data_IF_165135466574
#
_entry.id   IF_165135466574
#
_cell.length_a   1.000
_cell.length_b   1.000
_cell.length_c   1.000
_cell.angle_alpha   90.00
_cell.angle_beta   90.00
_cell.angle_gamma   90.00
#
_symmetry.space_group_name_H-M   'P 1'
#
loop_
_entity.id
_entity.type
_entity.pdbx_description
1 polymer ?
#
# COMPACT_ATOMS: atom_id res chain seq x y z
N UNK A 1 14.32 -58.36 -25.05
CA UNK A 1 13.51 -57.28 -24.30
C UNK A 1 13.95 -56.12 -23.70
N UNK A 2 15.24 -56.03 -23.20
CA UNK A 2 15.65 -55.58 -22.19
C UNK A 2 15.86 -53.48 -22.66
N UNK A 3 16.16 -53.77 -24.48
CA UNK A 3 16.66 -52.44 -25.17
C UNK A 3 15.59 -51.31 -24.64
N UNK A 4 14.34 -51.57 -24.87
CA UNK A 4 13.13 -50.87 -25.03
C UNK A 4 12.83 -50.41 -23.98
N UNK A 5 13.12 -51.05 -22.87
CA UNK A 5 12.99 -50.18 -21.48
C UNK A 5 14.03 -49.12 -20.89
N UNK A 6 14.94 -48.93 -21.63
CA UNK A 6 15.72 -47.81 -21.16
C UNK A 6 15.46 -46.65 -21.71
N UNK A 7 14.56 -46.51 -23.56
CA UNK A 7 14.49 -45.27 -23.75
C UNK A 7 13.04 -44.74 -23.17
N UNK A 8 12.13 -45.69 -22.64
CA UNK A 8 11.17 -44.97 -21.85
C UNK A 8 11.28 -44.47 -20.70
N UNK A 9 12.44 -45.28 -19.88
CA UNK A 9 12.50 -44.08 -18.72
C UNK A 9 13.07 -42.94 -19.01
N UNK A 10 14.14 -42.71 -20.00
CA UNK A 10 14.51 -41.55 -20.61
C UNK A 10 14.06 -40.67 -20.80
N UNK A 11 12.44 -40.64 -21.84
CA UNK A 11 11.61 -39.85 -22.16
C UNK A 11 10.80 -38.97 -20.61
N UNK A 12 10.63 -40.44 -19.98
CA UNK A 12 10.03 -40.11 -19.09
C UNK A 12 10.47 -38.81 -17.81
N UNK A 13 11.91 -39.02 -17.60
CA UNK A 13 12.59 -38.24 -16.93
C UNK A 13 12.89 -36.61 -17.57
N UNK A 14 13.11 -36.83 -19.24
CA UNK A 14 12.81 -35.49 -19.79
C UNK A 14 11.83 -34.65 -19.91
N UNK A 15 10.37 -35.51 -19.72
CA UNK A 15 9.13 -34.39 -19.64
C UNK A 15 9.26 -34.15 -18.26
N UNK A 16 9.28 -34.43 -17.27
CA UNK A 16 9.22 -34.36 -15.92
C UNK A 16 10.65 -33.16 -15.86
N UNK A 17 11.83 -32.84 -16.64
CA UNK A 17 12.51 -31.87 -16.12
C UNK A 17 11.99 -30.45 -17.29
N UNK A 18 11.29 -30.94 -17.99
CA UNK A 18 10.77 -29.34 -18.86
C UNK A 18 9.57 -29.25 -18.25
N UNK A 19 8.94 -29.83 -17.72
CA UNK A 19 8.06 -29.75 -16.79
C UNK A 19 7.70 -28.70 -15.59
N UNK A 20 9.02 -28.81 -15.37
CA UNK A 20 9.88 -28.18 -13.86
C UNK A 20 10.21 -26.23 -14.34
N UNK A 21 10.26 -26.80 -15.35
CA UNK A 21 10.96 -24.83 -16.04
C UNK A 21 9.54 -24.42 -16.46
N UNK A 22 8.70 -24.58 -16.35
CA UNK A 22 7.71 -23.69 -16.31
C UNK A 22 6.89 -22.95 -15.27
N UNK A 23 6.75 -23.33 -14.04
CA UNK A 23 6.31 -23.18 -12.60
C UNK A 23 6.58 -21.88 -12.07
N UNK A 24 7.43 -20.80 -12.85
CA UNK A 24 7.77 -19.93 -12.26
C UNK A 24 7.85 -18.61 -12.74
N UNK A 25 6.69 -18.15 -13.37
CA UNK A 25 6.48 -17.10 -14.00
C UNK A 25 5.68 -16.61 -13.43
N UNK A 26 5.89 -16.24 -12.14
CA UNK A 26 4.74 -15.40 -11.42
C UNK A 26 5.44 -14.07 -11.87
N UNK A 27 3.88 -13.31 -12.58
CA UNK A 27 4.00 -12.03 -12.82
C UNK A 27 4.93 -11.32 -12.14
N UNK A 28 5.56 -9.92 -11.64
CA UNK A 28 6.52 -8.66 -11.15
C UNK A 28 5.28 -8.70 -9.97
N UNK A 29 5.06 -8.79 -8.96
CA UNK A 29 4.29 -8.24 -7.89
C UNK A 29 3.98 -6.79 -8.37
N UNK A 30 2.93 -6.13 -8.08
CA UNK A 30 2.69 -4.75 -8.41
C UNK A 30 3.51 -3.62 -7.13
N UNK A 31 3.29 -4.56 -6.13
CA UNK A 31 3.54 -3.65 -4.78
C UNK A 31 5.16 -4.13 -4.46
N UNK A 32 6.08 -4.22 -3.95
CA UNK A 32 7.39 -4.54 -3.86
C UNK A 32 7.61 -3.84 -2.29
N UNK A 33 7.58 -4.35 -1.64
CA UNK A 33 8.52 -3.79 -0.09
C UNK A 33 10.08 -3.81 -0.49
N UNK A 34 10.64 -2.26 -0.02
CA UNK A 34 11.70 -2.14 0.12
C UNK A 34 12.45 -2.35 0.75
N UNK A 35 12.13 -2.84 2.37
CA UNK A 35 12.77 -3.11 3.60
C UNK A 35 12.82 -1.99 3.89
N UNK A 36 13.03 -0.73 3.82
CA UNK A 36 13.20 0.60 4.69
C UNK A 36 12.06 1.07 5.10
N UNK A 37 10.75 -0.12 5.18
CA UNK A 37 9.46 0.49 6.08
C UNK A 37 8.73 1.48 4.54
N UNK A 38 9.27 1.58 3.45
CA UNK A 38 8.87 1.66 2.00
C UNK A 38 7.82 0.53 1.48
N UNK A 39 6.90 0.83 0.67
CA UNK A 39 6.49 0.17 -0.44
C UNK A 39 6.31 0.73 -1.84
N UNK A 40 7.02 0.14 -3.01
CA UNK A 40 7.02 1.00 -4.12
C UNK A 40 5.63 0.22 -5.14
N UNK A 41 5.20 1.17 -5.27
CA UNK A 41 4.01 0.65 -5.95
C UNK A 41 4.68 1.02 -8.17
N UNK A 42 4.65 -0.38 -8.76
CA UNK A 42 5.67 -0.58 -10.18
C UNK A 42 4.59 0.57 -11.06
N UNK A 43 2.98 0.69 -11.01
CA UNK A 43 2.19 0.59 -11.43
C UNK A 43 1.92 2.31 -11.89
N UNK A 44 2.16 2.65 -10.63
CA UNK A 44 2.06 4.28 -10.18
C UNK A 44 2.88 5.25 -10.31
N UNK A 45 4.51 4.49 -10.35
CA UNK A 45 5.58 4.87 -9.59
C UNK A 45 5.96 5.77 -8.41
N UNK A 46 4.92 5.80 -7.67
CA UNK A 46 4.48 5.80 -6.75
C UNK A 46 5.39 5.15 -5.39
N UNK A 47 6.20 5.94 -4.33
CA UNK A 47 6.43 4.84 -3.08
C UNK A 47 5.97 5.53 -1.91
N UNK A 48 4.98 4.88 -1.20
CA UNK A 48 3.78 4.62 -0.67
C UNK A 48 4.66 4.00 1.48
N UNK A 49 4.58 5.02 2.26
CA UNK A 49 4.80 4.77 3.63
C UNK A 49 4.07 2.97 4.08
N UNK A 50 5.09 1.92 4.11
CA UNK A 50 5.05 0.82 4.62
C UNK A 50 3.58 0.84 5.66
N UNK A 51 3.70 1.03 6.66
CA UNK A 51 2.85 1.86 7.77
C UNK A 51 1.68 2.60 7.33
N UNK A 52 1.22 3.36 8.66
CA UNK A 52 0.89 4.57 8.65
C UNK A 52 1.26 5.29 9.76
N UNK A 53 0.57 6.30 10.42
CA UNK A 53 0.82 7.21 11.45
C UNK A 53 0.00 6.62 12.75
N UNK A 54 -0.53 5.51 12.77
CA UNK A 54 -1.49 4.86 13.83
C UNK A 54 -0.56 3.67 14.39
N UNK A 55 0.14 2.88 13.52
CA UNK A 55 1.29 2.10 13.82
C UNK A 55 2.48 2.97 15.14
N UNK A 56 2.43 3.97 14.97
CA UNK A 56 3.45 5.17 15.62
C UNK A 56 2.84 5.50 16.61
N UNK A 57 1.94 6.31 16.73
CA UNK A 57 1.14 7.03 17.43
C UNK A 57 0.21 6.78 18.56
N UNK A 58 -0.39 5.26 18.01
CA UNK A 58 -2.01 4.63 18.81
C UNK A 58 -2.58 5.51 18.71
N UNK A 59 -3.25 6.56 18.19
CA UNK A 59 -4.07 7.46 17.83
C UNK A 59 -4.64 8.25 16.69
N UNK A 60 -5.67 8.40 16.61
CA UNK A 60 -6.15 8.92 15.15
C UNK A 60 -5.62 10.80 15.52
N UNK A 61 -5.52 11.76 14.24
CA UNK A 61 -5.21 12.88 14.25
C UNK A 61 -6.20 13.68 13.42
N UNK A 62 -6.16 15.62 13.87
CA UNK A 62 -6.84 16.40 12.87
C UNK A 62 -6.27 16.23 11.41
N UNK A 63 -6.66 17.17 10.51
CA UNK A 63 -6.28 17.45 9.09
C UNK A 63 -4.98 18.28 9.04
N UNK A 64 -4.75 19.03 10.65
CA UNK A 64 -3.63 19.86 10.70
C UNK A 64 -2.68 19.00 11.01
N UNK A 65 -3.34 17.89 12.17
CA UNK A 65 -1.39 17.50 12.62
C UNK A 65 -1.39 16.12 11.87
N UNK A 66 -2.20 16.08 10.84
CA UNK A 66 -1.69 15.29 9.79
C UNK A 66 -0.51 16.07 9.02
N UNK A 67 -0.61 17.06 8.67
CA UNK A 67 0.55 18.05 8.20
C UNK A 67 2.08 18.31 8.80
N UNK A 68 1.35 17.93 9.89
CA UNK A 68 2.53 18.20 10.99
C UNK A 68 3.24 17.05 10.72
N UNK A 69 2.90 15.97 10.92
CA UNK A 69 3.23 14.39 11.04
C UNK A 69 3.94 14.37 9.95
N UNK A 70 3.73 14.83 8.41
CA UNK A 70 4.41 14.83 7.24
C UNK A 70 5.31 15.73 7.14
N UNK A 71 5.24 16.90 7.78
CA UNK A 71 6.59 17.79 7.92
C UNK A 71 7.79 17.05 8.83
N UNK A 72 7.19 16.83 10.30
CA UNK A 72 7.90 16.01 10.82
C UNK A 72 8.87 14.27 10.01
N UNK A 73 8.11 13.97 9.72
CA UNK A 73 8.99 12.71 8.67
C UNK A 73 9.65 13.23 7.41
N UNK A 74 9.51 14.66 7.01
CA UNK A 74 10.44 15.01 5.74
C UNK A 74 11.49 15.60 6.42
N UNK A 75 11.26 16.47 7.86
CA UNK A 75 12.45 17.08 8.44
C UNK A 75 13.46 15.31 9.45
N UNK A 76 12.30 14.62 9.26
CA UNK A 76 13.26 13.50 10.09
C UNK A 76 14.44 12.68 8.43
N UNK A 77 13.82 12.70 7.59
CA UNK A 77 14.21 12.46 6.50
C UNK A 77 14.11 10.32 6.15
N UNK A 78 12.46 10.31 6.77
CA UNK A 78 12.09 9.29 6.43
C UNK A 78 12.38 8.19 5.38
N UNK A 79 13.36 6.69 5.33
CA UNK A 79 13.65 6.16 4.35
C UNK A 79 14.77 6.85 3.89
N UNK A 80 15.02 7.83 3.60
CA UNK A 80 15.78 8.78 2.94
C UNK A 80 15.75 9.48 1.99
N UNK A 81 14.38 10.11 2.41
CA UNK A 81 13.51 10.87 1.60
C UNK A 81 12.69 12.10 2.05
N UNK A 82 13.04 13.29 1.89
CA UNK A 82 12.29 14.93 2.82
C UNK A 82 11.23 15.33 1.92
N UNK A 83 10.81 14.37 0.67
CA UNK A 83 9.84 14.89 -0.30
C UNK A 83 8.36 14.17 0.00
N UNK A 84 7.68 13.85 1.08
CA UNK A 84 6.75 13.26 1.75
C UNK A 84 5.84 13.80 1.73
N UNK A 85 4.51 13.36 1.21
CA UNK A 85 3.13 14.17 1.50
C UNK A 85 2.11 13.63 1.70
N UNK A 86 0.90 13.83 1.83
CA UNK A 86 -0.49 13.53 1.89
C UNK A 86 -0.45 12.85 0.76
N UNK A 87 -1.68 11.85 0.47
CA UNK A 87 -2.09 11.12 -0.46
C UNK A 87 -3.37 12.13 -1.34
N UNK A 88 -3.80 12.11 -2.62
CA UNK A 88 -4.52 12.54 -3.30
C UNK A 88 -5.75 11.32 -3.15
N UNK A 89 -7.08 11.69 -3.16
CA UNK A 89 -8.04 10.74 -3.63
C UNK A 89 -7.76 9.87 -4.51
N UNK A 90 -7.66 10.25 -5.61
CA UNK A 90 -7.15 9.35 -7.25
C UNK A 90 -6.12 8.60 -6.56
N UNK A 91 -4.84 9.09 -6.13
CA UNK A 91 -3.68 7.76 -5.59
C UNK A 91 -4.44 6.77 -4.51
N UNK A 92 -5.21 6.92 -3.85
CA UNK A 92 -5.58 6.29 -2.73
C UNK A 92 -6.57 5.31 -3.20
N UNK A 93 -7.73 6.23 -4.06
CA UNK A 93 -8.26 4.86 -5.14
C UNK A 93 -7.73 3.97 -5.69
N UNK A 94 -6.65 4.57 -6.32
CA UNK A 94 -5.48 3.85 -7.37
C UNK A 94 -4.66 2.40 -6.60
N UNK A 95 -4.17 2.89 -5.16
CA UNK A 95 -3.86 1.45 -4.23
C UNK A 95 -4.88 0.60 -4.32
N UNK A 96 -5.84 1.03 -4.18
CA UNK A 96 -6.77 0.16 -3.24
C UNK A 96 -7.46 -1.29 -4.14
N UNK A 97 -7.32 -2.44 -3.41
CA UNK A 97 -8.16 -3.82 -3.84
C UNK A 97 -8.91 -4.30 -3.28
N UNK A 98 -9.72 -4.88 -4.07
CA UNK A 98 -11.51 -4.81 -3.35
C UNK A 98 -11.36 -6.36 -2.79
N UNK A 99 -9.88 -7.40 -2.92
CA UNK A 99 -10.04 -8.47 -2.11
C UNK A 99 -9.34 -7.99 -0.69
N UNK A 100 -8.79 -6.94 -0.15
CA UNK A 100 -9.53 -6.15 1.14
C UNK A 100 -8.10 -7.45 2.24
N UNK A 101 -6.92 -7.75 1.72
CA UNK A 101 -6.07 -8.85 2.22
C UNK A 101 -5.74 -8.25 3.89
N UNK A 102 -5.59 -6.70 3.95
CA UNK A 102 -5.37 -6.13 5.30
C UNK A 102 -6.20 -6.08 6.11
N UNK A 103 -6.15 -6.14 7.47
CA UNK A 103 -6.96 -5.40 8.42
C UNK A 103 -6.54 -4.44 9.41
N UNK A 104 -7.11 -3.79 9.51
CA UNK A 104 -6.91 -2.21 9.90
C UNK A 104 -6.73 -2.75 11.81
N UNK A 105 -6.76 -1.48 12.58
CA UNK A 105 -6.51 -1.68 13.82
C UNK A 105 -8.19 -2.31 14.91
N UNK A 106 -8.23 -2.68 14.00
CA UNK A 106 -10.33 -2.83 14.55
C UNK A 106 -10.31 -3.79 14.29
N UNK A 107 -9.42 -4.55 13.68
CA UNK A 107 -9.94 -6.09 12.38
C UNK A 107 -10.90 -6.24 11.43
N UNK A 108 -11.04 -5.39 11.56
CA UNK A 108 -11.63 -4.69 9.86
C UNK A 108 -11.08 -5.05 8.73
N UNK A 109 -11.34 -5.16 7.48
CA UNK A 109 -10.84 -5.95 6.45
C UNK A 109 -10.84 -4.45 5.66
N UNK A 110 -9.59 -4.20 4.98
CA UNK A 110 -9.17 -2.64 4.66
C UNK A 110 -8.61 -3.30 2.96
N UNK A 111 -9.05 -1.96 1.73
CA UNK A 111 -8.45 -2.37 0.79
C UNK A 111 -6.92 -2.24 0.61
N UNK A 112 -5.81 -2.16 1.04
CA UNK A 112 -4.77 -2.40 0.82
C UNK A 112 -4.29 -3.36 0.75
N UNK A 113 -2.97 -3.24 -0.76
CA UNK A 113 -2.73 -4.77 -0.93
C UNK A 113 -1.79 -4.97 0.05
N UNK A 114 -1.42 -6.76 -0.07
CA UNK A 114 0.28 -7.21 0.25
C UNK A 114 1.24 -6.60 -0.65
N UNK A 115 2.30 -6.04 0.16
CA UNK A 115 3.20 -5.70 1.24
C UNK A 115 2.60 -4.59 2.87
N UNK A 116 2.04 -4.21 2.34
CA UNK A 116 1.44 -2.88 3.63
C UNK A 116 1.06 -3.40 4.84
N UNK A 117 1.74 -3.02 5.84
CA UNK A 117 1.28 -3.34 7.57
C UNK A 117 0.04 -3.65 7.82
N UNK A 118 -0.11 -4.65 8.16
CA UNK A 118 -1.94 -5.05 9.16
C UNK A 118 -2.02 -4.16 10.62
N UNK A 119 -3.31 -3.92 10.84
CA UNK A 119 -3.69 -2.78 12.56
C UNK A 119 -3.01 -1.25 12.03
N UNK A 120 -3.80 -1.19 10.66
CA UNK A 120 -3.45 0.42 10.93
C UNK A 120 -4.96 1.22 10.62
N UNK A 121 -4.95 2.28 10.03
CA UNK A 121 -6.11 3.34 10.20
C UNK A 121 -7.14 2.78 9.71
N UNK A 122 -8.23 2.62 9.44
CA UNK A 122 -9.06 2.54 8.51
C UNK A 122 -9.82 3.78 7.61
N UNK A 123 -9.46 4.71 8.20
CA UNK A 123 -9.44 5.81 7.05
C UNK A 123 -8.12 6.97 7.50
N UNK A 124 -8.17 7.45 6.05
CA UNK A 124 -6.60 7.71 5.49
C UNK A 124 -7.02 9.86 5.16
N UNK A 125 -6.56 10.37 5.57
CA UNK A 125 -6.42 11.98 5.46
C UNK A 125 -5.94 12.05 4.09
N UNK A 126 -6.17 13.04 3.05
CA UNK A 126 -5.78 13.55 1.64
C UNK A 126 -5.46 15.13 1.76
N UNK A 127 -4.72 14.85 0.82
CA UNK A 127 -4.68 16.67 0.75
C UNK A 127 -5.69 17.29 0.01
N UNK A 128 -6.86 17.09 -0.35
CA UNK A 128 -7.94 17.10 -1.18
C UNK A 128 -8.26 18.50 0.15
N UNK A 129 -8.75 20.02 -0.42
CA UNK A 129 -9.47 20.51 0.78
C UNK A 129 -10.77 20.42 0.10
N UNK A 130 -11.68 21.00 0.90
CA UNK A 130 -13.16 20.96 0.59
C UNK A 130 -13.42 22.16 1.19
N UNK A 131 -13.26 23.49 0.33
CA UNK A 131 -13.38 24.96 1.15
C UNK A 131 -12.28 25.02 2.61
N UNK A 132 -12.95 26.12 2.72
CA UNK A 132 -11.84 26.59 3.97
C UNK A 132 -11.93 25.93 5.16
N UNK A 133 -12.69 25.08 5.22
CA UNK A 133 -13.19 24.36 6.90
C UNK A 133 -12.22 23.18 6.70
N UNK A 134 -12.85 22.05 5.76
CA UNK A 134 -13.06 21.10 5.43
C UNK A 134 -11.87 20.30 4.52
N UNK A 135 -11.44 19.35 4.78
CA UNK A 135 -10.57 18.18 4.03
C UNK A 135 -11.20 17.10 3.77
N UNK A 136 -11.04 16.34 2.72
CA UNK A 136 -11.60 14.99 2.41
C UNK A 136 -10.41 14.08 3.08
N UNK A 137 -10.97 12.79 3.43
CA UNK A 137 -10.60 11.41 3.91
C UNK A 137 -10.93 10.53 2.99
N UNK A 138 -10.38 8.95 3.08
CA UNK A 138 -10.49 8.18 2.55
C UNK A 138 -10.94 6.91 3.43
N UNK A 139 -12.19 6.03 3.05
CA UNK A 139 -12.48 5.13 3.56
C UNK A 139 -11.57 3.67 2.62
N UNK A 140 -10.74 2.99 3.66
CA UNK A 140 -10.24 2.12 3.00
C UNK A 140 -11.36 0.47 2.97
N UNK A 141 -12.04 0.66 3.62
CA UNK A 141 -13.07 -0.71 3.98
C UNK A 141 -13.79 -0.51 2.88
N UNK A 142 -14.65 1.01 2.28
CA UNK A 142 -15.40 0.14 0.96
C UNK A 142 -15.21 1.39 0.00
N UNK A 143 -14.38 1.78 0.28
CA UNK A 143 -13.47 2.56 -1.03
C UNK A 143 -13.95 4.02 -1.18
N UNK A 144 -15.11 4.29 -0.28
CA UNK A 144 -15.70 5.75 0.23
C UNK A 144 -14.71 7.25 0.43
N UNK A 145 -15.22 8.20 -0.09
CA UNK A 145 -14.87 9.36 0.01
C UNK A 145 -15.57 10.63 0.91
N UNK A 146 -14.94 10.94 2.35
CA UNK A 146 -16.27 11.91 3.34
C UNK A 146 -15.41 12.70 3.79
N UNK A 147 -15.89 13.81 4.38
CA UNK A 147 -14.79 14.98 4.58
C UNK A 147 -15.39 14.94 5.91
N UNK A 148 -14.74 15.89 6.71
CA UNK A 148 -14.90 16.62 7.56
C UNK A 148 -13.81 17.62 8.19
N UNK A 149 -14.17 18.47 9.26
CA UNK A 149 -13.73 19.47 9.67
C UNK A 149 -12.20 19.30 9.99
N UNK A 150 -11.22 20.44 9.34
CA UNK A 150 -10.19 20.31 9.36
C UNK A 150 -9.21 20.05 10.96
N UNK A 151 -9.51 20.85 12.00
CA UNK A 151 -9.66 20.94 13.39
C UNK A 151 -10.21 19.82 14.29
N UNK A 152 -11.07 19.19 13.69
CA UNK A 152 -12.29 18.35 14.53
C UNK A 152 -10.74 16.95 14.58
N UNK A 153 -10.45 16.91 16.00
CA UNK A 153 -9.50 15.78 16.29
C UNK A 153 -10.85 14.50 16.44
N UNK A 154 -10.86 14.01 15.08
CA UNK A 154 -11.52 12.68 15.73
C UNK A 154 -10.69 11.64 14.94
N UNK A 155 -10.20 10.93 15.82
CA UNK A 155 -10.10 9.93 16.84
C UNK A 155 -9.92 8.72 15.55
N UNK A 156 -10.59 8.65 14.47
CA UNK A 156 -9.71 7.53 13.24
C UNK A 156 -8.95 7.77 11.99
N UNK A 157 -9.28 8.76 11.73
CA UNK A 157 -8.55 9.05 10.84
C UNK A 157 -6.80 9.02 10.62
N UNK A 158 -5.68 8.16 9.93
CA UNK A 158 -4.57 8.49 9.93
C UNK A 158 -3.81 9.12 8.99
N UNK A 159 -2.52 9.08 8.77
CA UNK A 159 -1.90 9.69 7.83
C UNK A 159 -1.08 8.22 7.12
N UNK A 160 -1.20 8.28 6.07
CA UNK A 160 -0.23 6.74 5.17
C UNK A 160 0.20 7.76 3.98
N UNK A 161 1.54 8.23 4.18
CA UNK A 161 2.21 9.03 3.40
C UNK A 161 2.54 8.55 2.02
N UNK A 162 2.51 9.35 1.34
CA UNK A 162 3.43 9.27 -0.55
C UNK A 162 4.32 9.73 -0.88
N UNK A 163 5.35 9.46 -1.77
CA UNK A 163 5.53 10.10 -2.52
C UNK A 163 6.24 10.15 -3.91
N UNK A 164 6.50 10.80 -4.56
CA UNK A 164 6.71 10.87 -6.11
C UNK A 164 5.63 11.46 -7.29
N UNK A 165 5.45 11.08 -8.32
CA UNK A 165 4.52 11.92 -9.17
C UNK A 165 3.82 10.50 -10.05
N UNK A 166 2.21 10.44 -10.23
CA UNK A 166 1.76 9.48 -10.51
C UNK A 166 2.38 9.61 -12.29
N UNK A 167 2.91 8.03 -12.60
CA UNK A 167 2.85 8.07 -14.23
C UNK A 167 2.26 8.25 -15.14
N UNK A 168 2.05 9.47 -16.23
CA UNK A 168 1.34 9.94 -17.18
C UNK A 168 1.14 8.30 -17.92
N UNK A 169 -0.29 7.92 -17.80
CA UNK A 169 -0.55 6.64 -18.83
C UNK A 169 -1.62 7.69 -20.40
#
# INVERSE_FOLDING_TARGET
MLFRLKHFAAILFAVILLGTLFLNSAWPARHIDQGDETVADKKSGLLWQKGDSYHELKKGMNWYQALEYVDLKNAEKFAGHDDWRLPTIKELKGLYVSSRPIKSKDGEKIGLPEPFRHGGSYYLWTNTERGLENAWYFGLGLKEEYFNLKDLGDLDQGVKMVRGKLNKN
#
